data_IF_413823161127
#
_entry.id   IF_413823161127
#
_cell.length_a   1.000
_cell.length_b   1.000
_cell.length_c   1.000
_cell.angle_alpha   90.00
_cell.angle_beta   90.00
_cell.angle_gamma   90.00
#
_symmetry.space_group_name_H-M   'P 1'
#
loop_
_entity.id
_entity.type
_entity.pdbx_description
1 polymer ?
#
# COMPACT_ATOMS: atom_id res chain seq x y z
N UNK A 1 -5.50 21.62 -2.74
CA UNK A 1 -5.44 21.82 -2.14
C UNK A 1 -3.64 22.82 -2.41
N UNK A 2 -3.30 24.21 -1.53
CA UNK A 2 -2.40 24.34 -2.41
C UNK A 2 -0.79 23.84 -1.84
N UNK A 3 -0.99 22.92 -0.77
CA UNK A 3 0.23 22.11 -0.24
C UNK A 3 0.50 21.12 -1.19
N UNK A 4 -0.60 20.12 -1.49
CA UNK A 4 -0.36 19.67 -2.61
C UNK A 4 0.32 20.22 -4.27
N UNK A 5 -0.34 21.08 -4.49
CA UNK A 5 0.62 21.74 -5.54
C UNK A 5 1.93 21.78 -5.86
N UNK A 6 2.20 22.48 -4.00
CA UNK A 6 3.63 22.68 -4.07
C UNK A 6 4.37 21.53 -4.24
N UNK A 7 4.45 20.12 -4.27
CA UNK A 7 4.39 19.51 -4.63
C UNK A 7 4.63 18.25 -6.23
N UNK A 8 3.77 19.54 -6.95
CA UNK A 8 4.45 19.38 -8.54
C UNK A 8 5.85 19.90 -9.08
N UNK A 9 6.36 19.25 -10.01
CA UNK A 9 7.54 20.05 -10.38
C UNK A 9 8.17 19.08 -11.09
N UNK A 10 9.30 19.29 -11.39
CA UNK A 10 10.27 18.24 -11.97
C UNK A 10 11.70 18.19 -10.87
N UNK A 11 11.38 16.76 -10.90
CA UNK A 11 12.60 15.87 -9.72
C UNK A 11 14.11 15.22 -10.18
N UNK A 12 14.47 16.65 -10.37
CA UNK A 12 15.93 15.86 -11.69
C UNK A 12 16.47 14.88 -10.91
N UNK A 13 17.08 14.81 -9.51
CA UNK A 13 17.63 13.72 -8.93
C UNK A 13 17.01 12.04 -9.06
N UNK A 14 15.45 11.98 -9.05
CA UNK A 14 15.00 11.08 -9.62
C UNK A 14 15.29 10.76 -11.05
N UNK A 15 14.84 11.73 -11.60
CA UNK A 15 14.20 12.20 -13.30
C UNK A 15 13.17 11.98 -13.48
N UNK A 16 11.58 12.39 -12.87
CA UNK A 16 10.77 11.99 -12.86
C UNK A 16 10.04 13.63 -12.60
N UNK A 17 8.77 13.75 -13.26
CA UNK A 17 7.70 14.66 -12.99
C UNK A 17 6.73 14.41 -12.15
N UNK A 18 6.47 15.21 -11.66
CA UNK A 18 5.18 15.21 -10.31
C UNK A 18 3.99 16.50 -10.62
N UNK A 19 3.01 15.49 -10.80
CA UNK A 19 1.96 16.27 -11.03
C UNK A 19 0.66 16.47 -10.24
N UNK A 20 -0.23 16.88 -9.65
CA UNK A 20 -1.49 17.18 -8.92
C UNK A 20 -2.52 16.52 -10.17
N UNK A 21 -3.15 15.68 -10.23
CA UNK A 21 -4.31 15.16 -10.93
C UNK A 21 -5.47 15.02 -9.97
N UNK A 22 -6.42 15.45 -10.76
CA UNK A 22 -8.50 14.95 -9.79
C UNK A 22 -8.89 13.50 -10.87
N UNK A 23 -9.20 13.25 -9.82
CA UNK A 23 -9.99 11.90 -10.53
C UNK A 23 -10.85 11.46 -9.98
N UNK A 24 -12.33 11.52 -10.75
CA UNK A 24 -12.94 10.73 -10.88
C UNK A 24 -13.63 9.23 -11.25
N UNK A 25 -13.62 8.58 -10.22
CA UNK A 25 -13.71 7.08 -10.46
C UNK A 25 -15.08 6.61 -9.52
N UNK A 26 -15.22 5.20 -10.82
CA UNK A 26 -16.28 4.43 -10.85
C UNK A 26 -15.84 3.00 -9.96
N UNK A 27 -16.31 3.06 -8.16
CA UNK A 27 -15.12 2.17 -7.45
C UNK A 27 -16.17 1.14 -8.00
N UNK A 28 -17.30 0.67 -8.91
CA UNK A 28 -17.86 -0.55 -9.24
C UNK A 28 -17.41 -1.55 -10.34
N UNK A 29 -16.20 -0.50 -11.29
CA UNK A 29 -15.63 -0.86 -12.43
C UNK A 29 -14.27 -0.99 -12.13
N UNK A 30 -13.34 -1.73 -12.96
CA UNK A 30 -12.34 -1.76 -12.68
C UNK A 30 -11.60 -0.58 -12.77
N UNK A 31 -10.53 -0.58 -12.18
CA UNK A 31 -9.23 0.20 -12.76
C UNK A 31 -8.80 0.58 -13.75
N UNK A 32 -8.87 1.77 -14.26
CA UNK A 32 -8.44 1.96 -16.23
C UNK A 32 -6.84 2.41 -16.35
N UNK A 33 -6.11 2.92 -15.00
CA UNK A 33 -4.98 3.03 -15.20
C UNK A 33 -3.99 3.21 -14.18
N UNK A 34 -2.87 3.35 -13.65
CA UNK A 34 -1.95 3.48 -12.65
C UNK A 34 -2.59 4.33 -11.91
N UNK A 35 -3.02 5.85 -12.07
CA UNK A 35 -3.51 6.72 -11.27
C UNK A 35 -5.04 5.90 -10.17
N UNK A 36 -5.79 5.67 -11.38
CA UNK A 36 -6.78 5.43 -10.71
C UNK A 36 -6.43 4.10 -9.37
N UNK A 37 -5.42 2.62 -10.21
CA UNK A 37 -5.35 1.78 -9.15
C UNK A 37 -4.51 2.30 -7.66
N UNK A 38 -4.31 3.04 -8.02
CA UNK A 38 -3.32 3.45 -6.65
C UNK A 38 -4.30 4.01 -5.71
N UNK A 39 -5.33 5.22 -6.45
CA UNK A 39 -6.22 6.00 -5.61
C UNK A 39 -6.97 5.15 -4.88
N UNK A 40 -7.99 4.14 -5.05
CA UNK A 40 -8.27 3.00 -4.84
C UNK A 40 -7.72 2.37 -3.75
N UNK A 41 -6.44 1.93 -3.66
CA UNK A 41 -5.46 1.53 -2.54
C UNK A 41 -5.60 2.20 -1.78
N UNK A 42 -5.41 3.47 -1.82
CA UNK A 42 -5.63 4.84 -0.93
C UNK A 42 -6.45 4.77 -0.43
N UNK A 43 -8.10 4.81 -0.94
CA UNK A 43 -9.40 4.70 -0.15
C UNK A 43 -9.04 3.54 0.48
N UNK A 44 -8.87 2.57 0.73
CA UNK A 44 -8.82 1.49 1.33
C UNK A 44 -8.30 2.05 2.66
N UNK A 45 -6.53 2.13 2.29
CA UNK A 45 -5.49 2.49 3.76
C UNK A 45 -6.46 3.69 4.62
N UNK A 46 -6.86 4.48 3.78
CA UNK A 46 -7.43 5.88 4.42
C UNK A 46 -9.13 5.30 5.46
N UNK A 47 -9.86 4.04 5.31
CA UNK A 47 -10.59 3.48 5.64
C UNK A 47 -12.30 3.86 5.21
N UNK A 48 -11.64 4.84 3.66
CA UNK A 48 -13.37 5.25 3.52
C UNK A 48 -13.47 4.42 2.65
N UNK A 49 -13.00 3.51 2.21
CA UNK A 49 -14.05 1.91 1.84
C UNK A 49 -13.45 1.07 2.44
N UNK A 50 -13.95 -0.06 2.88
CA UNK A 50 -13.70 -1.67 3.53
C UNK A 50 -13.37 -2.49 1.95
N UNK A 51 -12.24 -3.83 2.66
CA UNK A 51 -11.77 -4.47 1.33
C UNK A 51 -13.20 -5.14 0.46
N UNK A 52 -13.12 -4.98 -0.32
CA UNK A 52 -14.47 -5.42 -1.40
C UNK A 52 -15.13 -4.16 -1.47
N UNK A 53 -15.03 -3.16 -1.39
CA UNK A 53 -15.81 -1.99 -1.64
C UNK A 53 -15.55 -1.35 -2.84
N UNK A 54 -13.96 -1.76 -3.28
CA UNK A 54 -13.87 -0.84 -5.03
C UNK A 54 -13.39 -2.59 -5.77
N UNK A 55 -13.48 -2.36 -6.96
CA UNK A 55 -13.00 -3.61 -7.98
C UNK A 55 -11.40 -3.14 -8.16
N UNK A 56 -10.66 -4.33 -8.11
CA UNK A 56 -9.60 -4.08 -8.33
C UNK A 56 -9.16 -5.12 -9.24
N UNK A 57 -9.85 -5.76 -10.52
CA UNK A 57 -9.46 -6.39 -11.24
C UNK A 57 -8.80 -5.33 -12.48
N UNK A 58 -7.79 -6.60 -12.89
CA UNK A 58 -6.46 -6.29 -14.01
C UNK A 58 -5.43 -5.03 -12.89
N UNK A 59 -5.61 -5.18 -11.81
CA UNK A 59 -4.54 -4.33 -11.07
C UNK A 59 -3.05 -4.90 -11.09
N UNK A 60 -2.76 -5.80 -11.71
CA UNK A 60 -1.60 -6.31 -11.42
C UNK A 60 -1.00 -5.99 -13.41
N UNK A 61 -1.62 -6.04 -13.77
CA UNK A 61 -1.69 -5.42 -15.36
C UNK A 61 -1.53 -3.76 -15.21
N UNK A 62 -2.00 -3.02 -14.69
CA UNK A 62 -2.15 -1.52 -14.61
C UNK A 62 -0.29 -1.31 -14.05
N UNK A 63 0.32 -1.73 -12.92
CA UNK A 63 0.87 -1.71 -12.15
C UNK A 63 2.57 -2.20 -12.58
N UNK A 64 3.15 -0.76 -12.69
CA UNK A 64 4.86 -1.80 -12.61
C UNK A 64 5.45 -1.72 -11.77
N UNK A 65 6.29 -2.41 -11.72
CA UNK A 65 7.17 -2.42 -10.54
C UNK A 65 7.97 -0.96 -10.50
N UNK A 66 8.13 -0.70 -9.02
CA UNK A 66 8.97 0.32 -8.62
C UNK A 66 9.94 0.57 -7.80
N UNK A 67 11.18 1.17 -7.83
CA UNK A 67 11.91 1.31 -6.72
C UNK A 67 11.37 2.23 -5.53
N UNK A 68 11.20 1.78 -4.87
CA UNK A 68 11.03 2.59 -3.78
C UNK A 68 11.74 2.84 -2.83
N UNK A 69 11.87 4.65 -2.50
CA UNK A 69 13.20 4.74 -1.79
C UNK A 69 12.39 5.70 -0.55
N UNK A 70 13.74 6.22 0.09
CA UNK A 70 13.63 7.07 0.82
C UNK A 70 13.38 8.58 0.45
N UNK A 71 13.47 8.61 -0.52
CA UNK A 71 12.94 10.21 -1.29
C UNK A 71 12.11 9.91 -2.16
N UNK A 72 11.37 8.93 -2.51
CA UNK A 72 10.37 8.97 -3.09
C UNK A 72 10.55 7.74 -4.39
N UNK A 73 9.41 7.15 -4.80
CA UNK A 73 9.57 6.29 -6.18
C UNK A 73 10.65 6.75 -7.18
N UNK A 74 11.22 5.66 -7.63
CA UNK A 74 12.55 5.32 -8.95
C UNK A 74 11.47 4.13 -9.71
N UNK A 75 12.32 4.53 -11.45
CA UNK A 75 11.74 3.84 -12.37
C UNK A 75 13.09 2.90 -11.87
N UNK A 76 12.97 1.60 -12.33
CA UNK A 76 13.97 0.20 -12.30
C UNK A 76 14.78 0.27 -12.90
N UNK A 77 14.64 0.41 -14.40
CA UNK A 77 15.60 1.00 -15.48
C UNK A 77 16.53 2.08 -15.11
N UNK A 78 17.55 1.98 -15.58
CA UNK A 78 18.72 2.82 -14.68
C UNK A 78 18.81 2.84 -13.50
N UNK A 79 18.27 2.30 -12.76
CA UNK A 79 18.16 2.38 -11.35
C UNK A 79 19.33 3.14 -10.63
N UNK A 80 20.43 2.08 -10.92
CA UNK A 80 22.09 2.49 -10.62
C UNK A 80 22.53 3.88 -10.64
N UNK A 81 22.56 4.65 -11.81
CA UNK A 81 22.72 6.16 -12.13
C UNK A 81 21.79 6.82 -11.24
N UNK A 82 20.43 6.40 -11.53
CA UNK A 82 19.74 7.78 -10.55
C UNK A 82 19.65 7.46 -9.11
N UNK A 83 20.28 6.07 -8.70
CA UNK A 83 20.61 6.00 -7.42
C UNK A 83 21.77 6.54 -6.58
N UNK A 84 23.12 6.81 -8.16
CA UNK A 84 24.39 7.56 -7.66
C UNK A 84 23.88 9.39 -7.89
N UNK A 85 22.79 10.06 -8.36
CA UNK A 85 22.61 10.56 -8.54
C UNK A 85 21.67 11.25 -7.55
N UNK A 86 20.94 10.74 -6.45
CA UNK A 86 20.22 10.45 -5.45
C UNK A 86 21.01 10.78 -4.31
N UNK A 87 22.43 9.95 -4.18
CA UNK A 87 23.58 10.03 -3.41
C UNK A 87 24.06 11.86 -3.08
N UNK A 88 24.42 11.99 -4.27
CA UNK A 88 24.76 13.24 -4.71
C UNK A 88 24.04 14.18 -4.09
N UNK A 89 22.78 14.25 -4.23
CA UNK A 89 21.66 15.26 -3.89
C UNK A 89 21.30 15.24 -2.27
N UNK A 90 21.11 14.16 -1.54
CA UNK A 90 20.53 13.16 -0.41
C UNK A 90 21.98 12.89 0.88
N UNK A 91 22.93 12.53 0.16
CA UNK A 91 23.56 11.91 0.82
C UNK A 91 23.30 10.21 0.99
N UNK A 92 22.87 9.65 2.40
CA UNK A 92 22.25 8.38 2.25
C UNK A 92 21.02 7.59 1.48
N UNK A 93 20.85 7.26 0.92
CA UNK A 93 19.48 7.11 0.31
C UNK A 93 18.80 5.60 0.72
N UNK A 94 17.84 4.88 1.36
CA UNK A 94 17.66 3.75 1.42
C UNK A 94 16.62 3.30 0.47
N UNK A 95 17.06 1.86 0.05
CA UNK A 95 15.95 1.41 -1.06
C UNK A 95 15.01 0.77 0.08
N UNK A 96 13.60 0.60 0.01
CA UNK A 96 12.78 -0.33 0.73
C UNK A 96 12.08 -1.12 0.12
N UNK A 97 12.54 -1.35 -1.54
CA UNK A 97 12.26 -2.35 -2.18
C UNK A 97 11.68 -2.37 -3.65
N UNK A 98 11.47 -3.29 -4.25
CA UNK A 98 11.36 -3.01 -5.61
C UNK A 98 10.21 -4.25 -5.85
N UNK A 99 8.79 -3.53 -6.18
CA UNK A 99 7.28 -4.37 -6.31
C UNK A 99 6.97 -3.03 -6.62
N UNK A 100 5.56 -3.43 -6.95
CA UNK A 100 4.43 -2.95 -7.44
C UNK A 100 3.28 -1.94 -6.01
N UNK A 101 3.60 -2.80 -5.45
CA UNK A 101 3.09 -1.86 -3.97
C UNK A 101 4.05 -1.45 -2.96
N UNK A 102 3.75 -0.20 -2.37
CA UNK A 102 4.83 0.14 -1.76
C UNK A 102 4.43 0.15 -0.13
N UNK A 103 4.83 0.44 1.02
CA UNK A 103 4.60 0.12 2.18
C UNK A 103 3.57 1.35 2.78
N UNK A 104 2.60 0.72 3.08
CA UNK A 104 1.75 1.75 3.67
C UNK A 104 1.59 2.79 4.32
N UNK A 105 2.73 3.10 5.02
CA UNK A 105 3.12 3.81 6.07
C UNK A 105 3.98 5.18 5.29
N UNK A 106 4.58 4.64 4.28
CA UNK A 106 5.13 5.76 3.70
C UNK A 106 3.91 6.62 2.97
N UNK A 107 2.86 6.55 3.33
CA UNK A 107 1.73 7.24 2.44
C UNK A 107 0.52 7.41 3.36
N UNK A 108 0.27 6.47 3.99
CA UNK A 108 -0.87 6.55 4.49
C UNK A 108 -0.05 5.85 6.66
N UNK A 109 -0.80 7.18 7.08
CA UNK A 109 -0.38 6.65 8.58
C UNK A 109 -1.93 6.63 9.39
N UNK A 110 -2.29 5.20 9.61
CA UNK A 110 -3.72 5.76 10.21
C UNK A 110 -4.23 5.60 11.45
N UNK A 111 -4.71 6.48 11.94
CA UNK A 111 -5.09 6.24 13.33
C UNK A 111 -5.40 5.48 14.08
N UNK A 112 -5.18 5.15 15.32
CA UNK A 112 -5.48 3.94 16.46
C UNK A 112 -5.13 3.18 16.02
N UNK A 113 -4.04 2.62 14.76
CA UNK A 113 -3.54 1.63 14.78
C UNK A 113 -1.58 1.51 15.01
N UNK A 114 -1.00 0.00 15.13
CA UNK A 114 0.24 -0.18 16.04
C UNK A 114 0.94 -0.86 14.94
N UNK A 115 1.74 -0.87 13.70
CA UNK A 115 2.64 -1.35 12.97
C UNK A 115 4.17 -1.38 13.79
N UNK A 116 4.48 -3.01 13.97
CA UNK A 116 5.88 -2.73 14.43
C UNK A 116 7.11 -2.69 13.28
N UNK A 117 6.47 -3.42 12.25
CA UNK A 117 7.30 -3.41 10.69
C UNK A 117 6.54 -2.78 9.59
N UNK A 118 6.84 -1.47 9.14
CA UNK A 118 6.50 -0.96 7.91
C UNK A 118 6.60 -1.89 6.47
N UNK A 119 7.66 -3.00 6.55
CA UNK A 119 7.65 -3.15 5.26
C UNK A 119 6.16 -4.85 5.29
N UNK A 120 5.54 -4.62 6.47
CA UNK A 120 4.25 -6.22 6.65
C UNK A 120 2.91 -5.41 6.10
N UNK A 121 3.26 -4.28 5.97
CA UNK A 121 1.75 -3.89 5.13
C UNK A 121 1.77 -2.94 3.92
N UNK A 122 1.03 -3.28 3.07
CA UNK A 122 1.04 -2.95 2.05
C UNK A 122 0.19 -1.90 1.66
N UNK A 123 0.39 -0.72 1.29
CA UNK A 123 -0.62 -0.09 0.60
C UNK A 123 -1.96 -0.67 0.23
N UNK A 124 -3.07 -0.05 0.11
CA UNK A 124 -4.14 -0.80 -0.13
C UNK A 124 -4.99 -1.87 1.44
N UNK A 125 -3.89 -2.09 2.25
CA UNK A 125 -4.34 -2.95 3.76
C UNK A 125 -5.68 -1.92 4.15
N UNK A 126 -6.29 -2.70 4.72
CA UNK A 126 -7.35 -1.83 6.07
C UNK A 126 -7.09 -2.20 7.13
N UNK A 127 -6.73 -1.05 8.08
CA UNK A 127 -6.51 -1.40 9.76
C UNK A 127 -7.29 -0.55 10.37
N UNK A 128 -8.56 -1.36 11.27
CA UNK A 128 -9.18 -0.84 11.94
C UNK A 128 -8.77 -0.40 12.97
N UNK A 129 -9.09 0.90 13.31
CA UNK A 129 -8.39 1.48 14.62
C UNK A 129 -8.73 0.28 15.96
N UNK A 130 -7.71 0.27 16.85
CA UNK A 130 -6.76 -0.81 18.19
C UNK A 130 -7.04 -2.08 17.05
N UNK A 131 -6.25 -2.29 16.02
CA UNK A 131 -5.38 -3.29 15.50
C UNK A 131 -3.73 -2.97 15.89
N UNK A 132 -2.98 -3.87 15.88
CA UNK A 132 -1.74 -4.05 16.11
C UNK A 132 -1.24 -4.79 15.33
N UNK A 133 0.07 -5.16 14.13
CA UNK A 133 0.77 -5.73 13.67
C UNK A 133 1.83 -5.65 13.71
N UNK A 134 2.10 -6.57 14.67
CA UNK A 134 3.19 -7.59 15.30
C UNK A 134 4.15 -7.53 14.35
N UNK A 135 5.27 -7.76 14.75
CA UNK A 135 6.61 -7.43 13.82
C UNK A 135 6.45 -8.44 12.77
N UNK A 136 6.09 -10.20 12.83
CA UNK A 136 5.76 -10.99 12.03
C UNK A 136 4.62 -10.98 11.62
N UNK A 137 3.81 -9.82 11.77
CA UNK A 137 2.34 -10.24 11.23
C UNK A 137 2.95 -9.48 9.83
N UNK A 138 1.35 -9.99 8.69
CA UNK A 138 1.71 -8.95 7.11
C UNK A 138 0.39 -9.17 7.22
N UNK A 139 -0.43 -8.12 6.22
CA UNK A 139 -1.62 -7.52 5.66
C UNK A 139 -0.94 -6.94 4.21
N UNK A 140 -1.70 -7.80 3.25
CA UNK A 140 -1.84 -7.65 1.87
C UNK A 140 -2.74 -6.14 1.52
N UNK A 141 -2.89 -5.82 0.35
CA UNK A 141 -3.75 -5.11 -0.32
C UNK A 141 -5.21 -5.55 -0.03
N UNK A 142 -6.54 -4.42 0.19
CA UNK A 142 -7.66 -5.53 -0.54
C UNK A 142 -8.52 -6.28 0.81
N UNK A 143 -7.21 -6.47 2.05
CA UNK A 143 -7.49 -6.62 3.22
C UNK A 143 -7.76 -6.25 4.37
N UNK A 144 -7.63 -6.97 5.39
CA UNK A 144 -7.16 -6.46 7.13
C UNK A 144 -8.30 -6.56 8.04
N UNK A 145 -8.62 -5.53 9.06
CA UNK A 145 -9.43 -6.04 10.19
C UNK A 145 -10.08 -4.88 10.13
N UNK A 146 -11.59 -5.50 10.37
CA UNK A 146 -12.50 -4.21 11.13
C UNK A 146 -13.02 -4.15 12.27
N UNK A 147 -11.88 -4.47 13.35
CA UNK A 147 -12.19 -3.57 14.53
C UNK A 147 -10.63 -3.90 15.19
N UNK A 148 -10.92 -3.96 16.73
CA UNK A 148 -9.33 -4.58 17.35
C UNK A 148 -9.04 -5.80 16.92
N UNK A 149 -7.61 -5.97 16.68
CA UNK A 149 -7.11 -7.59 17.07
C UNK A 149 -5.63 -7.15 16.59
N UNK A 150 -5.05 -7.97 17.42
CA UNK A 150 -3.84 -8.61 16.98
C UNK A 150 -3.15 -9.25 15.90
N UNK A 151 -2.54 -9.29 15.12
CA UNK A 151 -1.83 -9.73 13.80
C UNK A 151 -0.34 -10.02 14.29
N UNK A 152 -0.40 -11.51 14.45
CA UNK A 152 1.34 -11.83 14.45
C UNK A 152 1.04 -12.64 13.04
N UNK A 153 0.21 -13.47 12.36
CA UNK A 153 0.35 -14.06 11.51
C UNK A 153 0.14 -13.23 10.00
N UNK A 154 -0.55 -13.72 9.32
CA UNK A 154 -0.45 -13.29 7.31
C UNK A 154 -1.77 -13.58 6.94
N UNK A 155 -2.32 -12.43 6.71
CA UNK A 155 -3.61 -11.90 5.82
C UNK A 155 -3.52 -11.66 4.39
N UNK A 156 -3.72 -12.90 3.72
CA UNK A 156 -3.85 -12.43 2.39
C UNK A 156 -4.66 -11.37 1.49
N UNK A 157 -4.47 -11.31 0.82
CA UNK A 157 -5.26 -9.88 -0.37
C UNK A 157 -6.57 -11.04 -0.12
N UNK A 158 -7.65 -10.35 -0.08
CA UNK A 158 -9.08 -10.57 0.09
C UNK A 158 -9.39 -10.97 1.29
N UNK A 159 -8.54 -11.12 2.44
CA UNK A 159 -9.12 -12.01 3.52
C UNK A 159 -9.29 -10.83 4.68
N UNK A 160 -10.72 -10.96 5.36
CA UNK A 160 -11.18 -10.18 6.18
C UNK A 160 -11.29 -10.55 7.70
N UNK A 161 -10.67 -9.77 8.99
CA UNK A 161 -10.35 -10.05 10.09
C UNK A 161 -11.71 -9.61 10.94
N UNK A 162 -12.76 -10.41 11.72
CA UNK A 162 -13.91 -9.47 12.40
C UNK A 162 -13.52 -9.31 13.70
N UNK A 163 -13.87 -8.11 14.14
CA UNK A 163 -13.84 -7.18 15.65
C UNK A 163 -13.39 -8.18 16.72
N UNK A 164 -12.25 -8.25 17.46
CA UNK A 164 -11.84 -8.90 18.57
C UNK A 164 -11.15 -10.55 18.00
N UNK A 165 -10.98 -10.81 16.80
CA UNK A 165 -10.16 -12.20 16.33
C UNK A 165 -9.21 -11.52 16.27
N UNK A 166 -7.83 -12.05 16.78
CA UNK A 166 -6.46 -12.14 16.51
C UNK A 166 -6.22 -13.02 15.52
N UNK A 167 -5.14 -13.31 15.19
CA UNK A 167 -4.03 -13.98 14.04
C UNK A 167 -2.82 -14.47 14.70
N UNK A 168 -3.05 -16.04 15.40
CA UNK A 168 -1.42 -16.18 16.16
C UNK A 168 -0.50 -16.09 15.23
N UNK A 169 0.64 -16.03 15.89
CA UNK A 169 1.56 -16.23 15.00
C UNK A 169 1.95 -17.16 14.44
N UNK A 170 2.31 -17.38 13.05
CA UNK A 170 2.87 -18.65 11.62
C UNK A 170 1.53 -18.67 11.82
N UNK A 171 0.52 -18.09 11.92
CA UNK A 171 -1.03 -18.54 11.14
C UNK A 171 -0.91 -18.15 10.16
N UNK A 172 -1.64 -18.51 8.80
CA UNK A 172 -1.54 -18.04 7.34
C UNK A 172 -2.85 -18.59 6.51
N UNK A 173 -3.76 -16.73 6.79
CA UNK A 173 -5.12 -16.84 6.21
C UNK A 173 -4.99 -17.07 4.87
N UNK A 174 -5.42 -17.52 4.25
CA UNK A 174 -5.03 -17.36 2.36
C UNK A 174 -6.59 -17.23 1.85
N UNK A 175 -6.61 -16.76 0.51
CA UNK A 175 -7.90 -16.25 0.24
C UNK A 175 -8.18 -18.20 -0.76
N UNK A 176 -9.17 -17.95 -1.22
CA UNK A 176 -9.30 -19.14 -2.00
C UNK A 176 -8.73 -19.44 -3.03
N UNK A 177 -8.49 -17.96 -3.97
CA UNK A 177 -8.24 -17.63 -4.98
C UNK A 177 -6.96 -16.95 -5.73
N UNK A 178 -5.97 -17.45 -6.38
CA UNK A 178 -4.83 -16.22 -6.26
C UNK A 178 -5.85 -14.95 -6.79
N UNK A 179 -4.79 -14.02 -5.96
CA UNK A 179 -5.09 -12.46 -6.07
C UNK A 179 -6.49 -12.69 -4.69
N UNK A 180 -6.44 -13.03 -4.04
CA UNK A 180 -7.66 -12.95 -3.03
C UNK A 180 -8.94 -13.22 -3.23
N UNK A 181 -9.80 -14.26 -2.10
CA UNK A 181 -11.00 -14.58 -2.20
C UNK A 181 -11.90 -13.43 -1.13
N UNK A 182 -12.91 -13.92 -0.84
CA UNK A 182 -13.60 -12.93 -0.15
C UNK A 182 -14.14 -13.77 1.48
N UNK A 183 -12.88 -14.53 2.29
CA UNK A 183 -12.71 -14.89 3.31
C UNK A 183 -12.98 -14.13 4.59
N UNK A 184 -13.71 -14.03 5.30
CA UNK A 184 -14.14 -13.63 6.54
C UNK A 184 -13.85 -14.20 7.76
N UNK A 185 -13.02 -13.88 8.21
CA UNK A 185 -12.82 -14.61 9.97
C UNK A 185 -13.33 -14.07 11.24
N UNK A 186 -14.26 -14.24 11.91
CA UNK A 186 -14.68 -13.69 13.00
C UNK A 186 -14.63 -14.95 14.27
#
# INVERSE_FOLDING_TARGET
PAELNSLAGHDVARGVTREVISLEIDTTKPPVDAADAYLRLHLLSHRLVKPHGVALDGIFGLLSNVVWTSVGPCAVDGFEITRARLKAAHGHVSVYGVDKFPRMVDYVVPSGVRIADADRVRLGAHLAAGTTVMHEGFVNFNAGTLGTSMVEGRISAGVVVGDGTDVGGGASIMGTLSGGGKEVIS
#
